data_IF_080564209257
#
_entry.id   IF_080564209257
#
_cell.length_a   1.000
_cell.length_b   1.000
_cell.length_c   1.000
_cell.angle_alpha   90.00
_cell.angle_beta   90.00
_cell.angle_gamma   90.00
#
_symmetry.space_group_name_H-M   'P 1'
#
loop_
_entity.id
_entity.type
_entity.pdbx_description
1 polymer ?
2 non-polymer ?
3 non-polymer ?
4 water ?
#
# COMPACT_ATOMS: atom_id res chain seq x y z
N UNK A 1 1.13 -25.69 -5.94
CA UNK A 1 0.07 -24.64 -6.10
C UNK A 1 -0.39 -24.56 -7.56
N UNK A 2 -1.67 -24.23 -7.77
CA UNK A 2 -2.20 -23.94 -9.11
C UNK A 2 -1.55 -22.70 -9.71
N UNK A 3 -1.83 -22.43 -10.98
CA UNK A 3 -1.40 -21.18 -11.61
C UNK A 3 -1.97 -20.01 -10.81
N UNK A 4 -1.36 -18.81 -10.96
CA UNK A 4 -1.82 -17.61 -10.24
C UNK A 4 -3.28 -17.33 -10.44
N UNK A 5 -3.77 -17.27 -11.68
CA UNK A 5 -5.19 -16.98 -11.88
C UNK A 5 -6.12 -18.06 -11.27
N UNK A 6 -5.76 -19.32 -11.42
CA UNK A 6 -6.53 -20.39 -10.79
C UNK A 6 -6.55 -20.24 -9.28
N UNK A 7 -5.41 -19.91 -8.66
CA UNK A 7 -5.39 -19.73 -7.21
C UNK A 7 -6.25 -18.52 -6.76
N UNK A 8 -6.18 -17.43 -7.53
CA UNK A 8 -7.00 -16.24 -7.24
C UNK A 8 -8.48 -16.62 -7.24
N UNK A 9 -8.89 -17.37 -8.25
CA UNK A 9 -10.28 -17.82 -8.31
C UNK A 9 -10.64 -18.68 -7.14
N UNK A 10 -9.78 -19.64 -6.80
CA UNK A 10 -10.00 -20.47 -5.62
C UNK A 10 -10.15 -19.62 -4.35
N UNK A 11 -9.34 -18.58 -4.22
CA UNK A 11 -9.40 -17.75 -3.02
C UNK A 11 -10.76 -17.03 -2.95
N UNK A 12 -11.28 -16.56 -4.08
CA UNK A 12 -12.66 -16.01 -4.07
C UNK A 12 -13.71 -16.99 -3.65
N UNK A 13 -13.61 -18.19 -4.19
CA UNK A 13 -14.56 -19.28 -3.93
C UNK A 13 -14.54 -19.58 -2.45
N UNK A 14 -13.36 -19.60 -1.87
CA UNK A 14 -13.25 -19.94 -0.45
C UNK A 14 -13.58 -18.79 0.49
N UNK A 15 -13.28 -17.57 0.08
CA UNK A 15 -13.58 -16.39 0.91
C UNK A 15 -15.02 -15.86 0.78
N UNK A 16 -15.68 -16.20 -0.31
CA UNK A 16 -16.97 -15.60 -0.70
C UNK A 16 -16.88 -14.10 -0.83
N UNK A 17 -15.71 -13.58 -1.15
CA UNK A 17 -15.56 -12.17 -1.40
C UNK A 17 -14.89 -11.94 -2.72
N UNK A 18 -14.76 -10.66 -3.09
CA UNK A 18 -14.04 -10.32 -4.31
C UNK A 18 -12.56 -10.15 -3.98
N UNK A 19 -11.71 -10.66 -4.84
CA UNK A 19 -10.27 -10.40 -4.82
C UNK A 19 -9.97 -9.54 -6.03
N UNK A 20 -9.09 -8.58 -5.86
CA UNK A 20 -8.57 -7.77 -6.98
C UNK A 20 -7.06 -7.88 -6.95
N UNK A 21 -6.41 -8.04 -8.11
CA UNK A 21 -4.96 -8.21 -8.13
C UNK A 21 -4.27 -7.84 -9.44
N UNK A 22 -3.14 -7.15 -9.31
CA UNK A 22 -2.22 -6.97 -10.43
C UNK A 22 -0.86 -7.54 -10.06
N UNK A 23 -0.18 -8.07 -11.06
CA UNK A 23 1.25 -8.39 -10.99
C UNK A 23 1.87 -7.65 -12.16
N UNK A 24 2.86 -6.80 -11.89
CA UNK A 24 3.39 -5.86 -12.90
C UNK A 24 4.91 -5.81 -12.76
N UNK A 25 5.62 -5.85 -13.87
CA UNK A 25 7.06 -5.66 -13.82
C UNK A 25 7.36 -4.24 -13.35
N UNK A 26 8.19 -4.08 -12.32
CA UNK A 26 8.51 -2.73 -11.82
C UNK A 26 9.25 -1.90 -12.84
N UNK A 27 10.23 -2.49 -13.49
CA UNK A 27 11.05 -1.69 -14.41
C UNK A 27 10.29 -1.23 -15.64
N UNK A 28 9.46 -2.07 -16.21
CA UNK A 28 8.79 -1.71 -17.49
C UNK A 28 7.32 -1.39 -17.38
N UNK A 29 6.65 -1.90 -16.33
CA UNK A 29 5.20 -1.77 -16.25
C UNK A 29 4.40 -2.83 -16.97
N UNK A 30 5.08 -3.83 -17.55
CA UNK A 30 4.39 -4.99 -18.14
C UNK A 30 3.39 -5.50 -17.09
N UNK A 31 2.16 -5.74 -17.51
CA UNK A 31 1.18 -6.45 -16.67
C UNK A 31 1.25 -7.93 -16.99
N UNK A 32 1.44 -8.76 -15.97
CA UNK A 32 1.48 -10.22 -16.14
C UNK A 32 0.25 -11.00 -15.74
N UNK A 33 -0.31 -10.64 -14.61
CA UNK A 33 -1.58 -11.23 -14.11
C UNK A 33 -2.47 -10.07 -13.73
N UNK A 34 -3.74 -10.18 -14.12
CA UNK A 34 -4.73 -9.19 -13.81
C UNK A 34 -6.05 -9.90 -13.52
N UNK A 35 -6.64 -9.53 -12.40
CA UNK A 35 -7.95 -10.07 -11.98
C UNK A 35 -8.74 -8.98 -11.29
N UNK A 36 -9.92 -8.63 -11.84
CA UNK A 36 -10.69 -7.51 -11.33
C UNK A 36 -9.85 -6.27 -11.24
N UNK A 37 -8.96 -6.11 -12.21
CA UNK A 37 -7.94 -5.06 -12.07
C UNK A 37 -8.49 -3.64 -12.23
N UNK A 38 -9.66 -3.52 -12.85
CA UNK A 38 -10.33 -2.23 -13.02
C UNK A 38 -11.52 -2.03 -12.08
N UNK A 39 -11.72 -2.93 -11.13
CA UNK A 39 -12.77 -2.81 -10.11
C UNK A 39 -12.23 -2.07 -8.87
N UNK A 40 -13.13 -1.34 -8.19
CA UNK A 40 -12.77 -0.56 -7.02
C UNK A 40 -12.71 -1.43 -5.77
N UNK A 41 -11.72 -1.11 -4.93
CA UNK A 41 -11.49 -1.76 -3.63
C UNK A 41 -11.06 -0.68 -2.62
N UNK A 42 -11.50 -0.79 -1.36
CA UNK A 42 -10.99 0.14 -0.37
C UNK A 42 -9.47 0.04 -0.26
N UNK A 43 -8.77 1.18 -0.28
CA UNK A 43 -7.31 1.21 -0.11
C UNK A 43 -6.89 0.84 1.30
N UNK A 44 -7.69 1.26 2.28
CA UNK A 44 -7.28 1.18 3.65
C UNK A 44 -5.88 1.81 3.80
N UNK A 45 -5.06 1.26 4.70
CA UNK A 45 -3.76 1.84 5.04
C UNK A 45 -2.75 1.73 3.90
N UNK A 46 -3.07 1.03 2.81
CA UNK A 46 -2.18 1.05 1.66
C UNK A 46 -2.03 2.48 1.09
N UNK A 47 -2.97 3.38 1.40
CA UNK A 47 -2.90 4.77 0.90
C UNK A 47 -1.67 5.47 1.42
N UNK A 48 -1.14 4.97 2.54
CA UNK A 48 0.02 5.63 3.21
C UNK A 48 1.29 5.72 2.35
N UNK A 49 1.46 4.77 1.43
CA UNK A 49 2.58 4.85 0.50
C UNK A 49 2.36 6.03 -0.46
N UNK A 50 1.17 6.18 -1.01
CA UNK A 50 0.86 7.30 -1.92
C UNK A 50 0.97 8.65 -1.22
N UNK A 51 0.48 8.69 0.02
CA UNK A 51 0.58 9.86 0.88
C UNK A 51 2.04 10.31 0.97
N UNK A 52 2.95 9.39 1.29
CA UNK A 52 4.35 9.79 1.45
C UNK A 52 5.03 10.09 0.11
N UNK A 53 4.51 9.52 -1.00
CA UNK A 53 4.90 10.01 -2.33
C UNK A 53 4.61 11.49 -2.54
N UNK A 54 3.43 11.92 -2.10
CA UNK A 54 3.04 13.35 -2.19
C UNK A 54 3.94 14.19 -1.31
N UNK A 55 4.24 13.69 -0.11
CA UNK A 55 5.17 14.39 0.76
C UNK A 55 6.53 14.57 0.10
N UNK A 56 7.06 13.50 -0.46
CA UNK A 56 8.36 13.52 -1.09
C UNK A 56 8.35 14.48 -2.29
N UNK A 57 7.25 14.53 -3.04
CA UNK A 57 7.17 15.49 -4.13
C UNK A 57 7.30 16.94 -3.60
N UNK A 58 6.67 17.24 -2.47
CA UNK A 58 6.83 18.54 -1.85
C UNK A 58 8.27 18.80 -1.43
N UNK A 59 8.93 17.78 -0.89
CA UNK A 59 10.33 17.91 -0.51
C UNK A 59 11.20 18.24 -1.72
N UNK A 60 11.00 17.49 -2.78
CA UNK A 60 11.74 17.72 -4.05
C UNK A 60 11.55 19.15 -4.56
N UNK A 61 10.39 19.71 -4.37
CA UNK A 61 10.04 21.04 -4.86
C UNK A 61 10.55 22.14 -3.94
N UNK A 62 11.07 21.79 -2.77
CA UNK A 62 11.50 22.75 -1.78
C UNK A 62 10.40 23.31 -0.89
N UNK A 63 9.19 22.75 -0.95
CA UNK A 63 8.07 23.18 -0.12
C UNK A 63 7.93 22.43 1.19
N UNK A 64 8.79 21.45 1.39
CA UNK A 64 8.75 20.60 2.58
C UNK A 64 10.17 20.08 2.84
N UNK A 65 10.47 19.69 4.08
CA UNK A 65 11.74 19.05 4.42
C UNK A 65 11.43 17.83 5.29
N UNK A 66 12.11 16.72 5.04
CA UNK A 66 11.93 15.54 5.86
C UNK A 66 12.42 15.81 7.27
N UNK A 67 13.32 16.79 7.44
CA UNK A 67 13.82 17.16 8.76
C UNK A 67 12.85 17.95 9.59
N UNK A 68 11.88 18.59 8.95
CA UNK A 68 11.06 19.56 9.67
C UNK A 68 10.30 18.89 10.83
N UNK A 69 10.41 19.45 12.03
CA UNK A 69 9.74 18.89 13.18
C UNK A 69 8.33 19.40 13.33
N UNK A 70 7.36 18.48 13.44
CA UNK A 70 5.95 18.77 13.65
C UNK A 70 5.56 18.47 15.09
N UNK A 71 4.94 19.44 15.73
CA UNK A 71 4.43 19.25 17.10
C UNK A 71 2.93 19.10 17.04
N UNK A 72 2.42 18.20 17.84
CA UNK A 72 0.99 17.94 17.82
C UNK A 72 0.49 17.67 19.23
N UNK A 73 -0.81 17.61 19.36
CA UNK A 73 -1.43 17.47 20.66
C UNK A 73 -2.10 16.10 20.82
N UNK A 74 -2.27 15.69 22.07
CA UNK A 74 -2.92 14.41 22.33
C UNK A 74 -4.32 14.35 21.75
N UNK A 75 -5.05 15.46 21.79
CA UNK A 75 -6.40 15.45 21.22
C UNK A 75 -6.43 15.31 19.69
N UNK A 76 -5.27 15.43 19.03
CA UNK A 76 -5.12 15.21 17.58
C UNK A 76 -5.03 13.71 17.24
N UNK A 77 -4.73 12.88 18.24
CA UNK A 77 -4.48 11.46 17.97
C UNK A 77 -5.78 10.73 17.72
N UNK A 78 -5.70 9.79 16.79
CA UNK A 78 -6.78 8.84 16.49
C UNK A 78 -6.33 7.43 16.86
N UNK A 79 -7.26 6.49 16.76
CA UNK A 79 -6.99 5.11 17.04
C UNK A 79 -5.77 4.57 16.27
N UNK A 80 -4.87 3.93 17.00
CA UNK A 80 -3.72 3.17 16.54
C UNK A 80 -2.57 4.13 16.17
N UNK A 81 -1.84 4.50 17.20
CA UNK A 81 -0.84 5.54 17.11
C UNK A 81 0.43 5.10 17.87
N UNK A 82 0.99 3.91 17.52
CA UNK A 82 2.06 3.31 18.33
C UNK A 82 3.31 4.16 18.42
N UNK A 83 3.61 4.94 17.40
CA UNK A 83 4.80 5.78 17.43
C UNK A 83 4.42 7.20 17.90
N UNK A 84 3.39 7.76 17.28
CA UNK A 84 3.06 9.14 17.51
C UNK A 84 2.63 9.36 18.98
N UNK A 85 1.99 8.38 19.61
CA UNK A 85 1.63 8.57 21.01
C UNK A 85 2.84 8.72 21.91
N UNK A 86 3.99 8.24 21.48
CA UNK A 86 5.22 8.40 22.26
C UNK A 86 5.95 9.74 22.14
N UNK A 87 5.51 10.67 21.27
CA UNK A 87 6.28 11.89 20.95
C UNK A 87 5.45 13.13 21.14
N UNK A 88 4.54 13.12 22.13
CA UNK A 88 3.76 14.33 22.41
C UNK A 88 4.59 15.50 22.92
N UNK A 89 5.63 15.20 23.70
CA UNK A 89 6.49 16.26 24.26
C UNK A 89 7.34 16.86 23.17
N UNK A 90 7.93 16.00 22.36
CA UNK A 90 9.05 16.42 21.50
C UNK A 90 8.71 16.52 20.03
N UNK A 91 7.57 15.97 19.62
CA UNK A 91 7.21 16.00 18.20
C UNK A 91 7.97 14.96 17.38
N UNK A 92 7.67 14.97 16.09
CA UNK A 92 8.29 14.07 15.10
C UNK A 92 8.62 14.81 13.86
N UNK A 93 9.72 14.42 13.21
CA UNK A 93 10.00 15.02 11.91
C UNK A 93 9.04 14.50 10.84
N UNK A 94 8.93 15.24 9.75
CA UNK A 94 8.09 14.80 8.66
C UNK A 94 8.57 13.42 8.20
N UNK A 95 9.88 13.20 8.08
CA UNK A 95 10.38 11.88 7.67
C UNK A 95 10.07 10.78 8.67
N UNK A 96 10.17 11.10 9.96
CA UNK A 96 9.77 10.15 10.99
C UNK A 96 8.30 9.84 10.88
N UNK A 97 7.49 10.83 10.59
CA UNK A 97 6.06 10.59 10.40
C UNK A 97 5.78 9.63 9.25
N UNK A 98 6.46 9.82 8.13
CA UNK A 98 6.31 8.91 7.02
C UNK A 98 6.78 7.50 7.40
N UNK A 99 7.91 7.42 8.10
CA UNK A 99 8.37 6.11 8.56
C UNK A 99 7.34 5.43 9.47
N UNK A 100 6.72 6.21 10.37
CA UNK A 100 5.73 5.64 11.27
C UNK A 100 4.51 5.20 10.51
N UNK A 101 4.09 6.02 9.54
CA UNK A 101 2.91 5.71 8.77
C UNK A 101 3.11 4.48 7.90
N UNK A 102 4.28 4.35 7.29
CA UNK A 102 4.48 3.23 6.35
C UNK A 102 4.92 2.00 7.14
N UNK A 103 5.89 2.12 8.05
CA UNK A 103 6.48 0.93 8.64
C UNK A 103 5.73 0.38 9.82
N UNK A 104 4.94 1.21 10.49
CA UNK A 104 4.13 0.80 11.63
C UNK A 104 2.62 0.98 11.37
N UNK A 105 2.29 1.61 10.25
CA UNK A 105 0.90 1.93 9.90
C UNK A 105 0.23 2.85 10.93
N UNK A 106 1.04 3.76 11.49
CA UNK A 106 0.58 4.72 12.49
C UNK A 106 -0.50 5.64 11.89
N UNK A 107 -1.71 5.59 12.46
CA UNK A 107 -2.83 6.33 11.88
C UNK A 107 -2.73 7.84 12.10
N UNK A 108 -2.29 8.24 13.30
CA UNK A 108 -2.18 9.66 13.59
C UNK A 108 -1.06 10.26 12.77
N UNK A 109 0.06 9.57 12.62
CA UNK A 109 1.11 10.05 11.73
C UNK A 109 0.60 10.29 10.33
N UNK A 110 -0.16 9.33 9.81
CA UNK A 110 -0.77 9.52 8.49
C UNK A 110 -1.67 10.75 8.42
N UNK A 111 -2.53 10.94 9.43
CA UNK A 111 -3.39 12.13 9.43
C UNK A 111 -2.61 13.44 9.51
N UNK A 112 -1.53 13.49 10.31
CA UNK A 112 -0.72 14.70 10.36
C UNK A 112 -0.12 15.00 8.99
N UNK A 113 0.44 13.97 8.36
CA UNK A 113 0.96 14.10 7.00
C UNK A 113 -0.11 14.51 5.99
N UNK A 114 -1.29 13.91 6.12
CA UNK A 114 -2.37 14.20 5.20
C UNK A 114 -2.77 15.68 5.27
N UNK A 115 -2.70 16.32 6.45
CA UNK A 115 -2.97 17.75 6.58
C UNK A 115 -1.93 18.53 5.76
N UNK A 116 -0.66 18.13 5.83
CA UNK A 116 0.39 18.89 5.15
C UNK A 116 0.25 18.84 3.64
N UNK A 117 -0.46 17.86 3.08
CA UNK A 117 -0.67 17.80 1.61
C UNK A 117 -2.04 18.30 1.16
N UNK A 118 -2.78 18.90 2.10
CA UNK A 118 -4.10 19.45 1.85
C UNK A 118 -5.26 18.48 2.01
N UNK A 119 -5.09 17.48 2.87
CA UNK A 119 -6.17 16.58 3.16
C UNK A 119 -6.42 15.55 2.09
N UNK A 120 -7.49 14.76 2.26
CA UNK A 120 -7.93 13.80 1.30
C UNK A 120 -8.06 14.44 -0.11
N UNK A 121 -8.60 15.66 -0.18
CA UNK A 121 -8.75 16.37 -1.46
C UNK A 121 -7.39 16.65 -2.09
N UNK A 122 -6.45 17.10 -1.28
CA UNK A 122 -5.12 17.45 -1.76
C UNK A 122 -4.38 16.20 -2.25
N UNK A 123 -4.54 15.09 -1.54
CA UNK A 123 -3.88 13.85 -1.99
C UNK A 123 -4.50 13.37 -3.30
N UNK A 124 -5.82 13.48 -3.39
CA UNK A 124 -6.51 13.13 -4.64
C UNK A 124 -6.03 13.99 -5.78
N UNK A 125 -5.83 15.29 -5.52
CA UNK A 125 -5.29 16.18 -6.56
C UNK A 125 -3.89 15.77 -6.98
N UNK A 126 -3.04 15.37 -6.03
CA UNK A 126 -1.73 14.84 -6.37
C UNK A 126 -1.83 13.63 -7.28
N UNK A 127 -2.75 12.73 -6.97
CA UNK A 127 -2.96 11.54 -7.80
C UNK A 127 -3.30 11.94 -9.23
N UNK A 128 -4.21 12.91 -9.39
CA UNK A 128 -4.55 13.41 -10.71
C UNK A 128 -3.30 14.03 -11.38
N UNK A 129 -2.45 14.69 -10.61
CA UNK A 129 -1.23 15.29 -11.16
C UNK A 129 -0.26 14.30 -11.78
N UNK A 130 -0.23 13.09 -11.22
CA UNK A 130 0.63 12.03 -11.73
C UNK A 130 -0.09 11.10 -12.69
N UNK A 131 -1.33 11.44 -13.04
CA UNK A 131 -2.02 10.72 -14.06
C UNK A 131 -2.86 9.56 -13.64
N UNK A 132 -3.10 9.46 -12.34
CA UNK A 132 -4.06 8.50 -11.80
C UNK A 132 -5.40 9.22 -11.70
N UNK A 133 -6.31 8.83 -12.59
CA UNK A 133 -7.60 9.46 -12.67
C UNK A 133 -8.69 8.65 -12.00
N UNK A 134 -8.31 7.67 -11.18
CA UNK A 134 -9.25 6.74 -10.60
C UNK A 134 -9.19 6.72 -9.06
N UNK A 135 -8.00 6.59 -8.53
CA UNK A 135 -7.83 6.48 -7.08
C UNK A 135 -8.36 7.74 -6.43
N UNK A 136 -8.99 7.59 -5.26
CA UNK A 136 -9.53 8.74 -4.56
C UNK A 136 -9.43 8.53 -3.05
N UNK A 137 -8.99 9.56 -2.33
CA UNK A 137 -9.15 9.56 -0.87
C UNK A 137 -10.16 10.62 -0.51
N UNK A 138 -11.08 10.26 0.36
CA UNK A 138 -12.19 11.14 0.78
C UNK A 138 -12.16 11.45 2.27
N UNK A 139 -11.64 10.51 3.07
CA UNK A 139 -11.71 10.59 4.52
C UNK A 139 -10.35 10.38 5.16
N UNK A 140 -10.27 10.69 6.43
CA UNK A 140 -9.08 10.55 7.24
C UNK A 140 -9.07 9.17 7.91
N UNK A 141 -7.97 8.84 8.56
CA UNK A 141 -7.95 7.69 9.47
C UNK A 141 -8.80 8.05 10.71
N UNK A 142 -9.67 7.17 11.20
CA UNK A 142 -9.87 5.80 10.74
C UNK A 142 -11.14 5.56 9.91
N UNK A 143 -11.93 6.61 9.65
CA UNK A 143 -13.20 6.47 8.89
C UNK A 143 -12.98 5.91 7.51
N UNK A 144 -11.81 6.16 6.93
CA UNK A 144 -11.54 5.65 5.57
C UNK A 144 -11.54 4.13 5.44
N UNK A 145 -11.53 3.41 6.57
CA UNK A 145 -11.58 1.95 6.60
C UNK A 145 -12.96 1.35 6.60
N UNK A 146 -14.00 2.18 6.51
CA UNK A 146 -15.39 1.67 6.67
C UNK A 146 -15.81 0.62 5.66
N UNK A 147 -15.30 0.73 4.42
CA UNK A 147 -15.55 -0.33 3.40
C UNK A 147 -17.03 -0.67 3.23
N UNK A 148 -17.85 0.37 3.16
CA UNK A 148 -19.29 0.14 2.94
C UNK A 148 -19.49 -0.44 1.56
N UNK A 149 -20.31 -1.49 1.45
CA UNK A 149 -20.62 -1.97 0.11
C UNK A 149 -21.13 -0.88 -0.84
N UNK A 150 -20.60 -0.86 -2.05
CA UNK A 150 -21.02 0.11 -3.05
C UNK A 150 -20.47 1.53 -2.93
N UNK A 151 -19.68 1.80 -1.91
CA UNK A 151 -19.20 3.16 -1.66
C UNK A 151 -17.86 3.34 -2.37
N UNK A 152 -17.76 4.35 -3.22
CA UNK A 152 -16.54 4.64 -3.95
C UNK A 152 -15.53 5.47 -3.15
N UNK A 153 -15.94 5.98 -1.99
CA UNK A 153 -14.99 6.75 -1.19
C UNK A 153 -13.74 5.88 -0.82
N UNK A 154 -12.58 6.53 -0.86
CA UNK A 154 -11.35 5.94 -0.33
C UNK A 154 -10.96 4.66 -1.05
N UNK A 155 -11.16 4.64 -2.37
CA UNK A 155 -10.92 3.44 -3.17
C UNK A 155 -9.84 3.64 -4.21
N UNK A 156 -9.27 2.51 -4.64
CA UNK A 156 -8.42 2.45 -5.83
C UNK A 156 -8.87 1.28 -6.67
N UNK A 157 -8.15 1.01 -7.75
CA UNK A 157 -8.29 -0.27 -8.46
C UNK A 157 -6.91 -0.89 -8.45
N UNK A 158 -6.82 -2.23 -8.59
CA UNK A 158 -5.51 -2.84 -8.60
C UNK A 158 -4.61 -2.24 -9.68
N UNK A 159 -5.17 -2.03 -10.87
CA UNK A 159 -4.39 -1.43 -11.98
C UNK A 159 -3.89 -0.04 -11.67
N UNK A 160 -4.78 0.78 -11.10
CA UNK A 160 -4.40 2.18 -10.79
C UNK A 160 -3.36 2.23 -9.73
N UNK A 161 -3.51 1.43 -8.69
CA UNK A 161 -2.53 1.45 -7.60
C UNK A 161 -1.15 0.94 -8.04
N UNK A 162 -1.13 -0.13 -8.82
CA UNK A 162 0.12 -0.63 -9.34
C UNK A 162 0.82 0.41 -10.21
N UNK A 163 0.06 1.01 -11.12
CA UNK A 163 0.65 2.07 -11.95
C UNK A 163 1.18 3.25 -11.18
N UNK A 164 0.40 3.71 -10.20
CA UNK A 164 0.78 4.79 -9.33
C UNK A 164 2.06 4.46 -8.56
N UNK A 165 2.13 3.28 -7.98
CA UNK A 165 3.35 2.92 -7.23
C UNK A 165 4.56 2.88 -8.18
N UNK A 166 4.39 2.33 -9.37
CA UNK A 166 5.51 2.35 -10.32
C UNK A 166 5.96 3.77 -10.66
N UNK A 167 5.00 4.66 -10.87
CA UNK A 167 5.29 6.06 -11.17
C UNK A 167 6.08 6.70 -10.04
N UNK A 168 5.70 6.42 -8.80
CA UNK A 168 6.40 7.02 -7.66
C UNK A 168 7.81 6.45 -7.48
N UNK A 169 7.99 5.17 -7.74
CA UNK A 169 9.23 4.51 -7.40
C UNK A 169 10.26 4.61 -8.53
N UNK A 170 9.81 4.75 -9.78
CA UNK A 170 10.71 4.61 -10.93
C UNK A 170 10.65 5.66 -12.04
N UNK A 171 9.65 6.51 -12.07
CA UNK A 171 9.39 7.29 -13.30
C UNK A 171 10.15 8.60 -13.33
N UNK A 172 10.91 8.90 -12.29
CA UNK A 172 11.62 10.19 -12.21
C UNK A 172 10.69 11.42 -12.06
N UNK A 173 9.42 11.20 -11.68
CA UNK A 173 8.58 12.24 -11.13
C UNK A 173 9.14 12.69 -9.78
N UNK A 174 9.62 11.72 -8.98
CA UNK A 174 10.40 11.97 -7.78
C UNK A 174 11.89 11.95 -8.06
N UNK A 175 12.66 12.73 -7.29
CA UNK A 175 14.09 12.69 -7.35
C UNK A 175 14.63 11.31 -7.07
N UNK A 176 15.87 11.03 -7.47
CA UNK A 176 16.46 9.73 -7.17
C UNK A 176 16.46 9.46 -5.67
N UNK A 177 16.85 10.47 -4.91
CA UNK A 177 16.90 10.27 -3.46
C UNK A 177 15.52 9.99 -2.88
N UNK A 178 14.51 10.68 -3.38
CA UNK A 178 13.15 10.44 -2.88
C UNK A 178 12.59 9.07 -3.28
N UNK A 179 12.87 8.65 -4.50
CA UNK A 179 12.53 7.28 -4.93
C UNK A 179 13.14 6.24 -3.98
N UNK A 180 14.41 6.48 -3.66
CA UNK A 180 15.14 5.59 -2.76
C UNK A 180 14.57 5.57 -1.35
N UNK A 181 14.14 6.73 -0.88
CA UNK A 181 13.52 6.84 0.44
C UNK A 181 12.17 6.08 0.48
N UNK A 182 11.33 6.23 -0.56
CA UNK A 182 10.04 5.60 -0.54
C UNK A 182 10.19 4.10 -0.52
N UNK A 183 11.08 3.58 -1.38
CA UNK A 183 11.37 2.15 -1.39
C UNK A 183 11.87 1.65 -0.03
N UNK A 184 12.81 2.38 0.59
CA UNK A 184 13.37 1.94 1.84
C UNK A 184 12.29 1.87 2.96
N UNK A 185 11.35 2.81 2.94
CA UNK A 185 10.26 2.77 3.91
C UNK A 185 9.45 1.49 3.73
N UNK A 186 9.20 1.12 2.49
CA UNK A 186 8.48 -0.18 2.23
C UNK A 186 9.31 -1.41 2.64
N UNK A 187 10.61 -1.38 2.38
CA UNK A 187 11.50 -2.45 2.80
C UNK A 187 11.45 -2.64 4.33
N UNK A 188 11.33 -1.53 5.02
CA UNK A 188 11.35 -1.49 6.49
C UNK A 188 10.00 -1.75 7.16
N UNK A 189 8.95 -2.15 6.43
CA UNK A 189 7.70 -2.49 7.07
C UNK A 189 7.88 -3.45 8.24
N UNK A 190 7.31 -3.07 9.38
CA UNK A 190 7.39 -3.93 10.59
C UNK A 190 6.08 -4.66 10.84
N UNK A 191 5.00 -4.31 10.15
CA UNK A 191 3.73 -4.93 10.41
C UNK A 191 3.69 -6.34 9.84
N UNK A 192 4.06 -6.48 8.57
CA UNK A 192 4.02 -7.78 7.89
C UNK A 192 5.37 -8.22 7.30
N UNK A 193 6.28 -7.29 7.02
CA UNK A 193 7.54 -7.64 6.40
C UNK A 193 8.29 -8.82 7.04
N UNK A 194 8.55 -8.74 8.34
CA UNK A 194 9.30 -9.80 8.97
C UNK A 194 8.57 -11.13 8.89
N UNK A 195 7.25 -11.14 9.08
CA UNK A 195 6.46 -12.39 8.98
C UNK A 195 6.54 -12.92 7.56
N UNK A 196 6.36 -12.05 6.56
CA UNK A 196 6.48 -12.50 5.19
C UNK A 196 7.85 -13.15 4.89
N UNK A 197 8.91 -12.51 5.36
CA UNK A 197 10.23 -13.08 5.13
C UNK A 197 10.39 -14.46 5.73
N UNK A 198 9.76 -14.69 6.87
CA UNK A 198 9.91 -15.95 7.58
C UNK A 198 9.26 -17.10 6.85
N UNK A 199 8.35 -16.80 5.92
CA UNK A 199 7.67 -17.83 5.12
C UNK A 199 8.08 -17.81 3.63
N UNK A 200 8.92 -16.87 3.22
CA UNK A 200 9.39 -16.86 1.86
C UNK A 200 10.58 -17.78 1.72
N UNK A 201 10.67 -18.47 0.57
CA UNK A 201 11.92 -19.19 0.32
C UNK A 201 13.11 -18.23 0.30
N UNK A 202 14.29 -18.75 0.60
CA UNK A 202 15.50 -17.96 0.44
C UNK A 202 15.60 -17.37 -0.97
N UNK A 203 16.04 -16.11 -1.02
CA UNK A 203 16.32 -15.47 -2.28
C UNK A 203 15.22 -14.50 -2.72
N UNK A 204 14.05 -14.57 -2.08
CA UNK A 204 12.95 -13.69 -2.46
C UNK A 204 12.96 -12.37 -1.68
N UNK A 205 13.06 -11.27 -2.43
CA UNK A 205 12.95 -9.92 -1.91
C UNK A 205 11.50 -9.61 -1.53
N UNK A 206 11.28 -8.89 -0.43
CA UNK A 206 9.99 -8.27 -0.12
C UNK A 206 10.10 -6.85 0.43
N UNK A 207 9.23 -5.97 -0.09
CA UNK A 207 8.93 -4.67 0.49
C UNK A 207 7.43 -4.54 0.42
N UNK A 208 6.79 -3.92 1.41
CA UNK A 208 5.32 -3.96 1.41
C UNK A 208 4.70 -2.88 2.25
N UNK A 209 3.41 -2.65 1.98
CA UNK A 209 2.52 -1.93 2.87
C UNK A 209 1.19 -2.68 2.94
N UNK A 210 0.74 -3.00 4.15
CA UNK A 210 -0.53 -3.70 4.32
C UNK A 210 -1.66 -2.73 4.68
N UNK A 211 -2.89 -3.22 4.58
CA UNK A 211 -4.04 -2.48 5.02
C UNK A 211 -5.11 -3.46 5.50
N UNK A 212 -5.90 -3.01 6.45
CA UNK A 212 -7.06 -3.77 6.94
C UNK A 212 -8.18 -2.82 7.27
N UNK A 213 -9.40 -3.25 7.01
CA UNK A 213 -10.57 -2.45 7.29
C UNK A 213 -11.76 -3.29 7.71
N UNK A 214 -12.92 -2.67 7.67
CA UNK A 214 -14.17 -3.32 8.07
C UNK A 214 -14.71 -4.21 6.95
N UNK A 215 -15.70 -5.05 7.29
CA UNK A 215 -16.37 -5.90 6.31
C UNK A 215 -15.45 -6.79 5.52
N UNK A 216 -14.37 -7.25 6.20
CA UNK A 216 -13.46 -8.15 5.58
C UNK A 216 -12.36 -7.48 4.74
N UNK A 217 -12.38 -6.15 4.62
CA UNK A 217 -11.44 -5.53 3.70
C UNK A 217 -10.00 -5.74 4.17
N UNK A 218 -9.14 -6.11 3.22
CA UNK A 218 -7.76 -6.45 3.53
C UNK A 218 -6.95 -6.28 2.28
N UNK A 219 -5.71 -5.85 2.40
CA UNK A 219 -4.93 -5.62 1.20
C UNK A 219 -3.45 -5.47 1.46
N UNK A 220 -2.70 -5.58 0.38
CA UNK A 220 -1.25 -5.41 0.42
C UNK A 220 -0.79 -4.88 -0.92
N UNK A 221 0.14 -3.94 -0.85
CA UNK A 221 0.88 -3.50 -2.02
C UNK A 221 2.33 -3.85 -1.75
N UNK A 222 2.97 -4.52 -2.70
CA UNK A 222 4.28 -5.11 -2.42
C UNK A 222 5.20 -5.12 -3.62
N UNK A 223 6.49 -5.18 -3.32
CA UNK A 223 7.52 -5.49 -4.32
C UNK A 223 8.06 -6.87 -3.98
N UNK A 224 8.21 -7.71 -4.99
CA UNK A 224 8.56 -9.12 -4.79
C UNK A 224 9.46 -9.55 -5.97
N UNK A 225 10.47 -10.35 -5.71
CA UNK A 225 11.16 -11.04 -6.81
C UNK A 225 12.24 -11.94 -6.29
N UNK A 226 12.66 -12.87 -7.13
CA UNK A 226 13.78 -13.74 -6.81
C UNK A 226 15.13 -13.03 -7.01
N UNK A 227 16.24 -13.74 -6.72
CA UNK A 227 17.62 -13.12 -6.70
C UNK A 227 17.71 -11.82 -5.95
N UNK A 228 16.91 -11.70 -4.92
CA UNK A 228 16.98 -10.53 -4.07
C UNK A 228 16.77 -9.20 -4.79
N UNK A 229 15.87 -9.21 -5.79
CA UNK A 229 15.54 -8.04 -6.60
C UNK A 229 14.05 -7.71 -6.51
N UNK A 230 13.76 -6.41 -6.43
CA UNK A 230 12.39 -5.87 -6.50
C UNK A 230 11.87 -5.95 -7.93
N UNK A 231 11.60 -7.15 -8.41
CA UNK A 231 11.31 -7.35 -9.83
C UNK A 231 9.90 -6.95 -10.19
N UNK A 232 8.93 -7.25 -9.30
CA UNK A 232 7.53 -6.99 -9.63
C UNK A 232 6.77 -6.30 -8.52
N UNK A 233 5.83 -5.47 -8.93
CA UNK A 233 4.81 -4.91 -8.04
C UNK A 233 3.65 -5.94 -8.01
N UNK A 234 3.22 -6.29 -6.81
CA UNK A 234 2.06 -7.14 -6.62
C UNK A 234 1.10 -6.37 -5.72
N UNK A 235 -0.13 -6.17 -6.20
CA UNK A 235 -1.17 -5.53 -5.44
C UNK A 235 -2.31 -6.55 -5.30
N UNK A 236 -2.74 -6.81 -4.06
CA UNK A 236 -3.88 -7.67 -3.79
C UNK A 236 -4.81 -7.01 -2.79
N UNK A 237 -6.07 -6.88 -3.18
CA UNK A 237 -7.13 -6.39 -2.30
C UNK A 237 -8.22 -7.46 -2.17
N UNK A 238 -8.78 -7.55 -0.96
CA UNK A 238 -9.96 -8.40 -0.68
C UNK A 238 -11.07 -7.48 -0.20
N UNK A 239 -12.31 -7.76 -0.59
CA UNK A 239 -13.46 -7.06 0.01
C UNK A 239 -14.68 -7.95 0.13
N UNK A 240 -15.56 -7.58 1.08
CA UNK A 240 -16.89 -8.20 1.24
C UNK A 240 -16.80 -9.72 1.47
N UNK A 241 -15.93 -10.11 2.38
CA UNK A 241 -15.79 -11.49 2.81
C UNK A 241 -15.95 -11.49 4.31
N UNK A 242 -16.66 -12.52 4.84
CA UNK A 242 -16.82 -12.62 6.27
C UNK A 242 -15.72 -13.39 6.94
N UNK A 243 -14.71 -13.78 6.18
CA UNK A 243 -13.65 -14.65 6.71
C UNK A 243 -12.76 -14.06 7.81
N UNK A 244 -12.27 -14.95 8.67
CA UNK A 244 -11.29 -14.53 9.68
C UNK A 244 -10.10 -13.82 9.07
N UNK A 245 -9.49 -12.96 9.86
CA UNK A 245 -8.25 -12.32 9.47
C UNK A 245 -7.20 -13.36 9.08
N UNK A 246 -7.07 -14.42 9.88
CA UNK A 246 -6.13 -15.47 9.57
C UNK A 246 -6.33 -16.12 8.20
N UNK A 247 -7.57 -16.42 7.84
CA UNK A 247 -7.86 -17.05 6.57
C UNK A 247 -7.65 -16.08 5.40
N UNK A 248 -8.02 -14.82 5.58
CA UNK A 248 -7.69 -13.79 4.57
C UNK A 248 -6.18 -13.77 4.34
N UNK A 249 -5.40 -13.74 5.42
CA UNK A 249 -3.93 -13.76 5.27
C UNK A 249 -3.43 -15.02 4.59
N UNK A 250 -4.02 -16.17 4.94
CA UNK A 250 -3.66 -17.43 4.28
C UNK A 250 -3.93 -17.42 2.78
N UNK A 251 -5.07 -16.83 2.39
CA UNK A 251 -5.43 -16.77 0.99
C UNK A 251 -4.48 -15.82 0.22
N UNK A 252 -4.15 -14.65 0.81
CA UNK A 252 -3.20 -13.74 0.18
C UNK A 252 -1.87 -14.48 0.00
N UNK A 253 -1.44 -15.18 1.04
CA UNK A 253 -0.19 -15.94 0.99
C UNK A 253 -0.25 -17.01 -0.05
N UNK A 254 -1.40 -17.69 -0.17
CA UNK A 254 -1.56 -18.71 -1.21
C UNK A 254 -1.44 -18.16 -2.63
N UNK A 255 -1.95 -16.94 -2.85
CA UNK A 255 -1.74 -16.28 -4.13
C UNK A 255 -0.24 -16.05 -4.32
N UNK A 256 0.43 -15.58 -3.26
CA UNK A 256 1.90 -15.41 -3.30
C UNK A 256 2.61 -16.69 -3.66
N UNK A 257 2.17 -17.80 -3.09
CA UNK A 257 2.79 -19.09 -3.36
C UNK A 257 2.66 -19.44 -4.82
N UNK A 258 1.47 -19.20 -5.37
CA UNK A 258 1.25 -19.45 -6.78
C UNK A 258 2.20 -18.63 -7.68
N UNK A 259 2.42 -17.38 -7.34
CA UNK A 259 3.32 -16.52 -8.10
C UNK A 259 4.72 -17.08 -8.03
N UNK A 260 5.15 -17.47 -6.84
CA UNK A 260 6.50 -17.98 -6.61
C UNK A 260 6.73 -19.24 -7.41
N UNK A 261 5.75 -20.14 -7.40
CA UNK A 261 5.91 -21.41 -8.09
C UNK A 261 5.85 -21.27 -9.62
N UNK A 262 5.20 -20.23 -10.11
CA UNK A 262 5.01 -20.03 -11.55
C UNK A 262 5.52 -18.65 -11.97
N UNK A 263 6.76 -18.34 -11.63
CA UNK A 263 7.25 -16.98 -11.77
C UNK A 263 7.60 -16.63 -13.18
N UNK A 264 8.08 -17.60 -13.97
CA UNK A 264 8.59 -17.25 -15.30
C UNK A 264 7.48 -17.23 -16.34
N UNK A 265 6.79 -16.09 -16.44
CA UNK A 265 5.66 -15.93 -17.34
C UNK A 265 5.84 -14.66 -18.13
X LIG B 1 -5.26 1.14 7.90
X LIG B 1 -5.53 -0.15 7.13
X LIG B 1 -6.11 2.21 7.33
X LIG B 1 -3.69 -0.88 9.75
X LIG B 1 -2.63 -0.90 8.89
X LIG B 1 -2.36 -2.10 8.50
X LIG B 1 -5.34 1.07 9.49
X LIG B 1 -4.15 0.44 10.23
X LIG B 1 -6.52 0.25 9.84
X LIG B 1 -7.18 0.42 10.98
X LIG B 1 -8.33 -0.54 11.18
X LIG B 1 -9.66 0.11 11.49
X LIG B 1 -10.95 0.01 10.95
X LIG B 1 -11.91 0.79 11.60
X LIG B 1 -11.39 1.50 12.67
X LIG B 1 -6.88 1.31 11.80
X LIG B 1 -3.13 -2.91 9.19
X LIG B 1 -3.99 -2.17 10.00
X LIG B 1 -3.04 -4.39 9.11
X LIG B 1 -3.72 -5.05 9.95
X LIG B 1 -2.32 -4.90 8.25
X LIG B 1 -9.70 1.18 12.84
X LIG C 1 8.14 -23.83 -1.64
X LIG C 1 9.35 -24.51 -1.06
X LIG C 1 10.66 -23.78 -1.43
X LIG C 1 10.69 -23.57 -2.93
X LIG C 1 9.39 -22.97 -3.49
X LIG C 1 9.33 -22.88 -4.99
X LIG C 1 9.22 -24.48 0.33
X LIG C 1 11.79 -24.54 -0.96
X LIG C 1 8.27 -23.75 -3.04
X LIG C 1 9.59 -24.17 -5.58
X LIG C 1 8.05 -22.50 -1.07
X LIG C 1 11.78 -22.69 -3.26
X LIG C 1 5.22 -20.04 0.59
X LIG C 1 5.74 -21.09 1.57
X LIG C 1 7.02 -21.67 0.93
X LIG C 1 6.78 -22.14 -0.48
X LIG C 1 6.14 -21.08 -1.34
X LIG C 1 5.74 -21.55 -2.72
X LIG C 1 4.02 -19.54 1.15
X LIG C 1 6.00 -20.62 2.90
X LIG C 1 7.51 -22.78 1.69
X LIG C 1 4.97 -20.58 -0.70
X LIG C 1 4.88 -22.69 -2.65
X LIG C 1 3.68 -18.31 0.55
X LIG C 1 4.16 -17.14 1.38
X LIG C 1 3.96 -15.91 0.53
X LIG C 1 4.24 -14.64 1.29
X LIG C 1 4.32 -13.52 0.24
X LIG C 1 2.95 -12.89 0.18
X LIG C 1 2.80 -12.05 -1.08
X LIG C 1 1.41 -11.44 -1.10
X LIG C 1 1.26 -10.43 -2.22
X LIG C 1 2.35 -9.40 -2.21
X LIG C 1 3.70 -10.09 -2.32
X LIG C 1 3.89 -10.99 -1.13
X LIG D 1 2.76 -23.19 0.15
X LIG D 1 2.18 -23.93 -1.05
X LIG D 1 2.26 -25.44 -0.86
X LIG D 1 3.66 -25.84 -0.41
X LIG D 1 3.94 -25.17 0.93
X LIG D 1 5.29 -25.60 1.47
X LIG D 1 0.83 -23.47 -1.24
X LIG D 1 1.95 -26.10 -2.10
X LIG D 1 3.96 -23.76 0.69
X LIG D 1 5.64 -24.80 2.60
X LIG D 1 1.79 -23.19 1.21
X LIG D 1 3.85 -27.26 -0.35
X LIG D 1 -0.01 -20.52 3.78
X LIG D 1 -0.37 -20.40 2.29
X LIG D 1 0.08 -21.59 1.47
X LIG D 1 1.52 -21.94 1.81
X LIG D 1 1.62 -22.10 3.32
X LIG D 1 3.00 -22.61 3.75
X LIG D 1 -0.29 -19.32 4.49
X LIG D 1 -1.78 -20.34 2.18
X LIG D 1 -0.02 -21.36 0.06
X LIG D 1 1.37 -20.83 3.90
X LIG D 1 3.20 -22.29 5.13
X LIG D 1 0.04 -19.28 5.89
X LIG D 1 -0.18 -17.86 6.39
X LIG D 1 1.07 -16.99 6.31
X LIG D 1 0.72 -15.50 6.44
X LIG D 1 1.88 -14.58 6.09
X LIG D 1 1.60 -13.68 4.88
X LIG D 1 0.55 -12.60 5.06
X LIG D 1 0.93 -11.63 6.17
X LIG D 1 0.01 -10.42 6.23
X LIG D 1 -0.18 -9.74 4.87
X LIG D 1 -0.58 -10.71 3.78
X LIG D 1 0.40 -11.88 3.73
#
# INVERSE_FOLDING_TARGET
SPQPLEQIKLSESQLSGRVGMIEMDLASGRTLTAWRADERFPMMSTFKVVLCGAVLARVDAGDEQLERKIHYRQQDLVDYSPVSEKHLADGMTVGELCAAAITMSDNSAANLLLATVGGPAGLTAFLRQIGDNVTRLDRWETELNEALPGDARDTTTPASMAATLRKLLTSQRLSARSQRQLLQWMVDDRVAGPLIRSVLPAGWFIADKTGAGERGARGIVALLGPNNKAERIVVIYLRDTPASMAERNQQIAGIGAALIEHWQR
ZXM B1 O1 O2 N4 N5 N6 C7 C8 N10 C11 C12 C13 C14 C15 C16 O18 C19 C20 C21 O22 O23 S24
MA4 C1 C2 C3 C4 C5 C6 O2 O3 O5 O6 O1 O4 C10 C20 C30 C40 C50 C60 O10 O20 O30 O50 O60 C11 C21 C31 C41 C51 C61 C12 C22 C32 C42 C52 C62
MA4 C1 C2 C3 C4 C5 C6 O2 O3 O5 O6 O1 O4 C10 C20 C30 C40 C50 C60 O10 O20 O30 O50 O60 C11 C21 C31 C41 C51 C61 C12 C22 C32 C42 C52 C62
#
